data_IF_569583721842
#
_entry.id   IF_569583721842
#
_cell.length_a   1.000
_cell.length_b   1.000
_cell.length_c   1.000
_cell.angle_alpha   90.00
_cell.angle_beta   90.00
_cell.angle_gamma   90.00
#
_symmetry.space_group_name_H-M   'P 1'
#
loop_
_entity.id
_entity.type
_entity.pdbx_description
1 polymer ?
#
# COMPACT_ATOMS: atom_id res chain seq x y z
N UNK A 1 51.54 8.12 12.10
CA UNK A 1 52.76 7.50 11.91
C UNK A 1 53.66 8.11 13.05
N UNK A 2 53.79 7.24 13.87
CA UNK A 2 55.12 8.26 14.68
C UNK A 2 56.29 6.75 14.94
N UNK A 3 57.28 7.35 14.69
CA UNK A 3 58.66 6.60 14.96
C UNK A 3 59.09 6.71 15.75
N UNK A 4 59.33 5.82 16.95
CA UNK A 4 60.09 5.87 18.23
C UNK A 4 61.47 5.14 18.00
N UNK A 5 62.64 5.69 18.31
CA UNK A 5 64.08 5.29 18.22
C UNK A 5 64.18 4.98 20.10
N UNK A 6 64.59 4.04 19.70
CA UNK A 6 65.41 3.52 21.47
C UNK A 6 66.40 2.62 21.00
N UNK A 7 67.44 3.07 21.44
CA UNK A 7 69.13 2.83 20.96
C UNK A 7 69.32 3.05 19.71
N UNK A 8 70.83 3.36 18.99
CA UNK A 8 71.35 3.13 17.70
C UNK A 8 70.98 2.22 16.48
N UNK A 9 70.43 1.13 16.82
CA UNK A 9 70.12 -0.10 15.91
C UNK A 9 68.95 -0.53 16.20
N UNK A 10 67.75 -0.39 16.80
CA UNK A 10 66.36 -0.54 16.49
C UNK A 10 65.39 0.25 16.26
N UNK A 11 65.12 -0.23 15.13
CA UNK A 11 63.67 0.98 14.58
C UNK A 11 62.46 0.16 14.57
N UNK A 12 61.46 0.46 15.32
CA UNK A 12 60.10 0.58 15.61
C UNK A 12 58.82 1.03 14.54
N UNK A 13 58.56 0.26 13.91
CA UNK A 13 57.35 0.97 13.14
C UNK A 13 55.60 0.57 13.60
N UNK A 14 55.21 1.22 14.41
CA UNK A 14 53.37 1.36 14.98
C UNK A 14 52.91 1.61 13.85
N UNK A 15 52.10 0.66 13.19
CA UNK A 15 50.89 0.93 12.45
C UNK A 15 49.90 -0.17 12.67
N UNK A 16 48.73 0.38 13.36
CA UNK A 16 47.67 -0.15 13.89
C UNK A 16 47.84 -1.27 14.29
N UNK A 17 47.77 -2.12 15.47
CA UNK A 17 47.96 -3.60 15.81
C UNK A 17 48.61 -4.71 15.39
N UNK A 18 49.61 -4.35 14.50
CA UNK A 18 51.13 -5.05 14.50
C UNK A 18 52.28 -4.20 14.41
N UNK A 19 53.30 -4.69 15.15
CA UNK A 19 54.64 -4.25 15.70
C UNK A 19 55.38 -5.02 14.61
N UNK A 20 56.60 -4.62 14.09
CA UNK A 20 57.44 -5.08 13.18
C UNK A 20 58.69 -4.58 13.46
N UNK A 21 59.59 -5.57 13.35
CA UNK A 21 60.75 -5.07 14.38
C UNK A 21 61.61 -5.45 13.03
N UNK A 22 62.45 -4.29 12.66
CA UNK A 22 63.72 -4.67 11.87
C UNK A 22 65.25 -4.49 12.39
N UNK A 23 65.66 -5.60 12.83
CA UNK A 23 66.88 -5.68 13.31
C UNK A 23 68.05 -5.28 12.11
N UNK A 24 68.80 -4.80 12.10
CA UNK A 24 70.17 -3.85 11.40
C UNK A 24 71.25 -4.15 12.50
N UNK A 25 71.84 -5.14 11.89
CA UNK A 25 73.21 -5.01 12.39
C UNK A 25 73.81 -4.04 12.11
N UNK A 26 74.91 -3.41 12.80
CA UNK A 26 76.07 -2.28 11.96
C UNK A 26 77.41 -3.39 11.93
N UNK A 27 77.89 -3.24 10.91
CA UNK A 27 79.16 -3.08 10.34
C UNK A 27 79.71 -1.89 10.24
N UNK A 28 80.52 -2.01 11.53
CA UNK A 28 81.17 -0.25 11.26
C UNK A 28 82.26 -0.40 10.38
N UNK A 29 82.65 -0.09 9.10
CA UNK A 29 83.84 0.57 8.35
C UNK A 29 83.35 1.73 7.41
N UNK A 30 84.49 2.81 7.84
CA UNK A 30 84.12 4.21 7.41
C UNK A 30 83.48 4.11 5.15
N UNK A 31 82.16 4.32 5.70
CA UNK A 31 81.89 4.41 4.17
C UNK A 31 81.16 5.97 4.30
N UNK A 32 81.24 6.64 3.15
CA UNK A 32 81.19 7.95 3.10
C UNK A 32 79.35 8.58 3.10
N UNK A 33 79.26 9.68 3.87
CA UNK A 33 77.85 10.24 4.24
C UNK A 33 76.86 10.16 2.92
N UNK A 34 77.60 10.12 2.31
CA UNK A 34 77.17 10.51 0.78
C UNK A 34 76.22 8.83 0.15
N UNK A 35 77.05 7.92 -0.14
CA UNK A 35 76.21 6.57 -0.04
C UNK A 35 75.28 5.99 1.01
N UNK A 36 75.13 6.73 2.41
CA UNK A 36 74.49 6.39 3.66
C UNK A 36 73.26 7.09 3.73
N UNK A 37 73.22 8.15 2.51
CA UNK A 37 71.77 8.87 2.04
C UNK A 37 70.80 8.27 0.95
N UNK A 38 72.10 7.42 -0.01
CA UNK A 38 71.46 7.25 -1.48
C UNK A 38 70.65 5.43 -0.60
N UNK A 39 71.24 4.98 -0.26
CA UNK A 39 70.70 3.20 0.31
C UNK A 39 70.04 4.09 1.28
N UNK A 40 69.44 5.17 2.28
CA UNK A 40 68.03 5.35 2.92
C UNK A 40 66.94 5.62 1.78
N UNK A 41 67.09 6.78 0.69
CA UNK A 41 66.49 6.97 -0.18
C UNK A 41 65.68 5.73 -0.96
N UNK A 42 66.95 4.76 -1.42
CA UNK A 42 66.40 3.44 -2.13
C UNK A 42 65.74 2.55 -1.52
N UNK A 43 66.00 2.40 -0.05
CA UNK A 43 64.61 1.49 0.60
C UNK A 43 63.61 2.92 1.11
N UNK A 44 63.63 3.60 1.25
CA UNK A 44 62.14 4.55 1.13
C UNK A 44 61.31 4.77 -0.20
N UNK A 45 61.81 4.42 -1.15
CA UNK A 45 61.00 4.15 -2.47
C UNK A 45 60.55 3.19 -2.34
N UNK A 46 61.40 1.79 -2.17
CA UNK A 46 60.72 0.32 -2.32
C UNK A 46 59.65 0.41 -1.21
N UNK A 47 60.10 0.82 -0.28
CA UNK A 47 58.67 0.64 0.70
C UNK A 47 57.15 1.70 0.41
N UNK A 48 57.49 2.75 -0.08
CA UNK A 48 56.61 3.52 -0.70
C UNK A 48 56.02 2.67 -1.76
N UNK A 49 56.61 2.14 -2.80
CA UNK A 49 56.03 1.24 -3.75
C UNK A 49 55.19 0.32 -3.48
N UNK A 50 56.03 -1.03 -2.58
CA UNK A 50 55.48 -2.06 -1.66
C UNK A 50 53.85 -1.58 -1.01
N UNK A 51 53.99 -0.41 0.05
CA UNK A 51 52.85 0.07 0.62
C UNK A 51 51.83 0.59 -0.32
N UNK A 52 51.84 1.22 -1.95
CA UNK A 52 51.24 1.83 -2.84
C UNK A 52 50.51 0.83 -3.74
N UNK A 53 51.06 -0.18 -3.94
CA UNK A 53 50.78 -1.79 -4.66
C UNK A 53 49.67 -2.43 -3.83
N UNK A 54 50.04 -2.44 -2.32
CA UNK A 54 49.35 -3.15 -1.51
C UNK A 54 47.95 -2.32 -1.70
N UNK A 55 47.99 -1.11 -1.34
CA UNK A 55 46.70 -0.38 -1.69
C UNK A 55 45.92 -0.46 -2.66
N UNK A 56 46.48 -0.55 -4.04
CA UNK A 56 46.12 -0.63 -4.63
C UNK A 56 45.38 -1.83 -5.15
N UNK A 57 45.69 -2.89 -4.71
CA UNK A 57 44.93 -4.67 -4.76
C UNK A 57 43.79 -4.77 -3.64
N UNK A 58 44.31 -4.01 -2.69
CA UNK A 58 43.26 -3.70 -1.31
C UNK A 58 41.51 -2.56 -2.43
N UNK A 59 42.45 -1.74 -2.46
CA UNK A 59 41.01 -1.15 -3.77
C UNK A 59 40.54 -1.89 -4.72
N UNK A 60 41.39 -2.82 -5.38
CA UNK A 60 40.62 -3.62 -6.33
C UNK A 60 39.94 -4.42 -6.24
N UNK A 61 40.15 -5.11 -4.68
CA UNK A 61 39.15 -5.94 -4.19
C UNK A 61 38.26 -5.39 -3.50
N UNK A 62 38.03 -4.33 -3.03
CA UNK A 62 36.99 -3.42 -2.54
C UNK A 62 35.60 -3.44 -3.76
N UNK A 63 36.52 -2.50 -5.02
CA UNK A 63 35.73 -2.42 -6.01
C UNK A 63 35.15 -3.57 -6.69
N UNK A 64 35.38 -4.59 -6.39
CA UNK A 64 35.12 -5.92 -6.78
C UNK A 64 34.25 -6.35 -6.08
N UNK A 65 34.25 -6.53 -4.76
CA UNK A 65 32.91 -6.76 -3.79
C UNK A 65 31.74 -5.99 -4.00
N UNK A 66 32.62 -4.53 -4.08
CA UNK A 66 31.15 -3.40 -4.43
C UNK A 66 30.42 -3.64 -5.76
N UNK A 67 31.30 -4.06 -6.64
CA UNK A 67 30.78 -4.86 -7.96
C UNK A 67 29.58 -6.14 -7.67
N UNK A 68 30.11 -7.06 -7.02
CA UNK A 68 29.30 -8.20 -6.71
C UNK A 68 28.03 -8.12 -6.24
N UNK A 69 28.64 -7.13 -4.85
CA UNK A 69 27.15 -6.46 -3.97
C UNK A 69 26.32 -6.01 -5.05
N UNK A 70 26.68 -4.92 -5.77
CA UNK A 70 25.36 -4.58 -6.73
C UNK A 70 24.71 -5.68 -8.30
N UNK A 71 25.98 -6.27 -7.89
CA UNK A 71 25.28 -8.05 -8.32
C UNK A 71 23.93 -8.35 -8.14
N UNK A 72 24.08 -8.76 -6.80
CA UNK A 72 23.43 -9.88 -6.34
C UNK A 72 22.19 -8.55 -5.75
N UNK A 73 22.31 -7.28 -5.58
CA UNK A 73 21.27 -6.56 -5.76
C UNK A 73 20.50 -6.38 -6.65
N UNK A 74 20.92 -6.40 -8.14
CA UNK A 74 20.36 -6.94 -9.23
C UNK A 74 19.76 -8.11 -9.67
N UNK A 75 19.88 -8.98 -8.77
CA UNK A 75 19.39 -10.11 -9.07
C UNK A 75 18.29 -10.34 -8.13
N UNK A 76 17.82 -9.53 -7.54
CA UNK A 76 16.66 -9.81 -6.55
C UNK A 76 15.15 -9.26 -6.63
N UNK A 77 15.23 -8.86 -7.67
CA UNK A 77 13.70 -8.45 -8.46
C UNK A 77 13.79 -9.24 -9.50
N UNK A 78 12.91 -10.32 -8.92
CA UNK A 78 11.33 -11.14 -9.52
C UNK A 78 10.38 -9.96 -9.57
N UNK A 79 10.97 -8.96 -10.17
CA UNK A 79 9.13 -8.46 -10.74
C UNK A 79 8.36 -9.63 -11.27
N UNK A 80 7.48 -10.86 -10.29
CA UNK A 80 6.37 -11.16 -10.63
C UNK A 80 5.18 -9.89 -10.89
N UNK A 81 5.64 -9.98 -12.48
CA UNK A 81 4.34 -8.62 -13.13
C UNK A 81 3.26 -9.80 -12.62
N UNK A 82 2.31 -9.16 -11.90
CA UNK A 82 0.96 -9.35 -11.67
C UNK A 82 -0.08 -9.59 -12.97
N UNK A 83 -0.28 -10.96 -13.36
CA UNK A 83 -0.51 -11.39 -14.69
C UNK A 83 -1.99 -10.59 -14.68
N UNK A 84 -2.35 -10.01 -15.61
CA UNK A 84 -3.72 -9.11 -16.02
C UNK A 84 -4.60 -9.78 -17.07
N UNK A 85 -5.16 -10.37 -17.28
CA UNK A 85 -6.00 -11.01 -18.11
C UNK A 85 -7.41 -10.14 -18.77
N UNK A 86 -7.46 -9.95 -19.63
CA UNK A 86 -8.81 -9.37 -19.78
C UNK A 86 -9.92 -10.74 -20.38
N UNK A 87 -11.27 -9.72 -19.57
CA UNK A 87 -12.18 -11.19 -19.49
C UNK A 87 -13.35 -10.24 -20.80
N UNK A 88 -14.40 -11.30 -21.13
CA UNK A 88 -15.79 -10.63 -21.88
C UNK A 88 -17.00 -11.28 -20.59
N UNK A 89 -17.06 -9.91 -19.67
CA UNK A 89 -18.43 -10.05 -18.78
C UNK A 89 -19.06 -9.35 -19.34
N UNK A 90 -19.42 -9.08 -20.50
CA UNK A 90 -20.84 -8.12 -21.40
C UNK A 90 -21.60 -8.77 -20.81
N UNK A 91 -22.26 -9.84 -21.39
CA UNK A 91 -23.34 -10.85 -21.17
C UNK A 91 -23.77 -10.62 -19.48
N UNK A 92 -22.69 -10.64 -18.56
CA UNK A 92 -23.18 -9.87 -17.35
C UNK A 92 -23.75 -8.94 -16.55
N UNK A 93 -23.57 -7.70 -17.67
CA UNK A 93 -23.62 -6.00 -17.52
C UNK A 93 -25.21 -5.92 -18.04
N UNK A 94 -25.59 -6.58 -18.70
CA UNK A 94 -27.09 -6.42 -19.31
C UNK A 94 -27.20 -5.10 -20.38
N UNK A 95 -26.07 -5.23 -20.98
CA UNK A 95 -26.19 -3.85 -21.52
C UNK A 95 -25.91 -2.07 -20.97
N UNK A 96 -25.62 -2.49 -19.71
CA UNK A 96 -25.10 -0.93 -19.02
C UNK A 96 -23.56 -1.13 -18.79
N UNK A 97 -23.22 0.68 -19.18
CA UNK A 97 -21.91 0.71 -19.54
C UNK A 97 -20.88 0.49 -17.84
N UNK A 98 -19.87 0.07 -18.11
CA UNK A 98 -19.34 0.14 -16.67
C UNK A 98 -18.32 -1.52 -16.41
N UNK A 99 -17.77 -1.35 -15.89
CA UNK A 99 -16.08 -2.32 -15.69
C UNK A 99 -16.16 -3.39 -14.69
N UNK A 100 -15.13 -4.33 -15.00
CA UNK A 100 -15.27 -5.07 -13.31
C UNK A 100 -13.38 -5.58 -13.02
N UNK A 101 -13.27 -5.53 -11.98
CA UNK A 101 -11.95 -6.40 -11.69
C UNK A 101 -11.90 -7.39 -10.62
N UNK A 102 -11.28 -8.43 -11.01
CA UNK A 102 -11.07 -9.49 -9.97
C UNK A 102 -9.82 -9.84 -9.68
N UNK A 103 -9.74 -9.87 -8.46
CA UNK A 103 -8.30 -10.40 -8.23
C UNK A 103 -8.54 -11.69 -7.39
N UNK A 104 -7.37 -12.39 -7.79
CA UNK A 104 -7.24 -13.70 -7.43
C UNK A 104 -5.89 -13.81 -6.97
N UNK A 105 -5.82 -13.67 -5.32
CA UNK A 105 -4.87 -13.11 -4.76
C UNK A 105 -3.58 -14.28 -4.25
N UNK A 106 -4.14 -15.57 -4.75
CA UNK A 106 -3.41 -16.51 -4.07
C UNK A 106 -2.62 -16.84 -6.08
N UNK A 107 -3.23 -16.77 -6.67
CA UNK A 107 -2.72 -16.67 -7.98
C UNK A 107 -2.04 -15.16 -8.43
N UNK A 108 -1.74 -14.46 -7.67
CA UNK A 108 -1.57 -12.85 -8.43
C UNK A 108 -1.99 -12.55 -10.09
N UNK A 109 -3.25 -12.94 -9.74
CA UNK A 109 -4.03 -12.32 -11.10
C UNK A 109 -5.51 -11.69 -11.01
N UNK A 110 -5.39 -10.83 -11.83
CA UNK A 110 -6.26 -9.89 -12.35
C UNK A 110 -7.04 -10.10 -13.56
N UNK A 111 -8.27 -10.41 -13.19
CA UNK A 111 -9.04 -11.01 -14.52
C UNK A 111 -9.97 -9.16 -13.96
N UNK A 112 -10.00 -8.92 -15.96
CA UNK A 112 -9.95 -7.16 -16.14
C UNK A 112 -11.38 -7.18 -17.24
N UNK A 113 -12.20 -6.47 -16.94
CA UNK A 113 -13.25 -6.16 -18.19
C UNK A 113 -13.22 -5.21 -17.89
N UNK A 114 -13.25 -3.92 -19.62
CA UNK A 114 -13.27 -2.59 -19.68
C UNK A 114 -12.56 -2.39 -19.64
N UNK A 115 -10.84 -2.92 -19.53
CA UNK A 115 -9.73 -1.96 -18.76
C UNK A 115 -9.08 -0.35 -18.60
N UNK A 116 -9.87 0.37 -19.57
CA UNK A 116 -9.50 1.71 -19.60
C UNK A 116 -10.64 2.41 -18.52
N UNK A 117 -11.50 1.76 -18.46
CA UNK A 117 -13.17 2.85 -16.73
C UNK A 117 -12.51 1.63 -15.85
N UNK A 118 -11.54 0.44 -15.64
CA UNK A 118 -11.17 -0.03 -14.57
C UNK A 118 -9.51 0.95 -14.00
N UNK A 119 -8.98 1.96 -14.90
CA UNK A 119 -8.19 2.54 -14.80
C UNK A 119 -8.52 4.38 -14.39
N UNK A 120 -9.85 3.80 -14.44
CA UNK A 120 -10.09 5.57 -14.78
C UNK A 120 -11.30 5.97 -12.91
N UNK A 121 -10.52 7.02 -12.58
CA UNK A 121 -10.79 7.39 -11.38
C UNK A 121 -12.17 7.96 -11.31
N UNK A 122 -12.90 7.68 -10.39
CA UNK A 122 -14.59 7.88 -9.84
C UNK A 122 -14.44 8.19 -8.68
N UNK A 123 -15.27 8.89 -7.93
CA UNK A 123 -15.89 8.98 -6.10
C UNK A 123 -16.05 7.51 -5.47
N UNK A 124 -15.87 7.52 -4.29
CA UNK A 124 -15.87 5.92 -4.49
C UNK A 124 -17.33 6.04 -3.46
N UNK A 125 -18.26 7.53 -3.37
CA UNK A 125 -19.57 7.09 -2.53
C UNK A 125 -19.73 6.41 -1.04
N UNK A 126 -20.46 5.50 -0.95
CA UNK A 126 -20.37 4.46 0.32
C UNK A 126 -19.77 3.33 0.18
N UNK A 127 -18.59 2.70 -1.02
CA UNK A 127 -18.04 2.37 -1.11
C UNK A 127 -16.73 2.98 0.13
N UNK A 128 -16.59 3.93 0.59
CA UNK A 128 -15.25 4.57 1.55
C UNK A 128 -15.84 4.21 2.90
N UNK A 129 -17.13 3.93 3.15
CA UNK A 129 -17.69 3.38 4.35
C UNK A 129 -16.85 2.10 4.90
N UNK A 130 -15.96 1.39 4.30
CA UNK A 130 -15.26 0.69 4.36
C UNK A 130 -14.10 0.79 4.97
N UNK A 131 -13.28 2.32 4.72
CA UNK A 131 -11.50 2.70 5.69
C UNK A 131 -12.90 3.36 6.90
N UNK A 132 -13.94 4.11 6.84
CA UNK A 132 -14.66 5.11 7.84
C UNK A 132 -14.81 4.00 8.72
N UNK A 133 -15.17 2.66 8.15
CA UNK A 133 -15.47 1.85 10.01
C UNK A 133 -14.15 1.03 10.27
N UNK A 134 -12.85 0.93 9.54
CA UNK A 134 -11.93 0.57 10.24
C UNK A 134 -11.08 1.72 10.96
N UNK A 135 -11.04 3.13 10.17
CA UNK A 135 -10.54 4.22 11.25
C UNK A 135 -11.55 4.37 12.10
N UNK A 136 -12.56 4.54 12.43
CA UNK A 136 -13.35 4.83 13.42
C UNK A 136 -13.35 3.65 14.44
N UNK A 137 -13.08 2.40 14.08
CA UNK A 137 -12.63 1.14 15.00
C UNK A 137 -11.20 1.73 15.70
N UNK A 138 -10.05 1.91 14.96
CA UNK A 138 -8.92 1.99 15.11
C UNK A 138 -8.52 3.44 16.14
N UNK A 139 -9.66 4.11 15.79
CA UNK A 139 -9.28 5.70 16.81
C UNK A 139 -10.02 5.63 17.96
N UNK A 140 -11.24 4.25 18.11
CA UNK A 140 -12.14 4.20 19.42
C UNK A 140 -13.68 5.05 19.64
N UNK A 141 -13.56 5.73 18.08
CA UNK A 141 -15.13 6.35 17.31
C UNK A 141 -16.06 4.74 17.43
N UNK A 142 -15.77 4.08 16.89
CA UNK A 142 -16.47 2.96 17.03
C UNK A 142 -15.77 1.71 18.00
N UNK A 143 -17.12 0.86 18.68
CA UNK A 143 -16.46 -0.43 19.56
C UNK A 143 -16.63 -1.50 19.20
N UNK A 144 -17.87 -1.34 18.67
CA UNK A 144 -18.41 -2.78 18.07
C UNK A 144 -19.24 -2.36 17.05
N UNK A 145 -19.96 -3.65 15.79
CA UNK A 145 -20.91 -3.65 15.17
C UNK A 145 -22.28 -3.04 16.02
N UNK A 146 -22.37 -3.07 17.25
CA UNK A 146 -23.30 -2.03 17.96
C UNK A 146 -23.27 -0.87 18.32
N UNK A 147 -22.26 -0.51 17.85
CA UNK A 147 -21.82 1.24 18.11
C UNK A 147 -23.30 1.89 18.05
N UNK A 148 -23.87 3.17 18.35
CA UNK A 148 -25.13 3.23 18.04
C UNK A 148 -24.55 5.06 18.09
N UNK A 149 -25.48 5.91 17.25
CA UNK A 149 -25.03 6.94 16.70
C UNK A 149 -26.76 7.56 16.92
N UNK A 150 -26.81 8.93 17.82
CA UNK A 150 -27.90 9.63 17.46
C UNK A 150 -28.40 9.83 16.53
N UNK A 151 -29.89 10.14 15.90
CA UNK A 151 -30.42 10.74 15.22
C UNK A 151 -30.92 12.37 15.37
N UNK A 152 -30.41 12.90 14.89
CA UNK A 152 -30.73 14.44 14.89
C UNK A 152 -32.07 14.84 14.83
N UNK A 153 -33.30 13.97 14.48
CA UNK A 153 -34.67 14.64 13.83
C UNK A 153 -34.97 15.35 12.72
N UNK A 154 -34.01 15.46 11.78
CA UNK A 154 -33.89 15.92 10.81
C UNK A 154 -35.28 14.73 9.54
N UNK A 155 -35.66 15.29 8.81
CA UNK A 155 -36.56 13.86 7.77
C UNK A 155 -35.47 13.78 7.17
N UNK A 156 -34.71 12.41 6.84
CA UNK A 156 -34.06 12.09 5.70
C UNK A 156 -34.43 11.43 4.59
N UNK A 157 -34.46 11.34 3.01
CA UNK A 157 -34.86 10.64 1.98
C UNK A 157 -34.91 9.28 2.23
N UNK A 158 -34.60 8.58 3.32
CA UNK A 158 -35.18 7.23 3.15
C UNK A 158 -35.35 7.21 4.63
N UNK A 159 -36.82 6.76 4.80
CA UNK A 159 -37.66 6.88 6.00
C UNK A 159 -36.58 5.66 7.25
N UNK A 160 -35.59 4.60 6.83
CA UNK A 160 -35.06 3.72 7.36
C UNK A 160 -34.09 4.55 7.98
N UNK A 161 -33.56 5.83 7.62
CA UNK A 161 -32.68 6.32 8.27
C UNK A 161 -32.93 7.61 9.28
N UNK A 162 -34.31 8.12 9.88
CA UNK A 162 -35.18 8.73 10.71
C UNK A 162 -35.28 8.00 12.55
N UNK A 163 -34.23 7.38 12.36
CA UNK A 163 -33.80 7.20 13.85
C UNK A 163 -32.52 6.76 14.55
N UNK A 164 -32.61 6.56 15.23
CA UNK A 164 -31.14 5.67 16.25
C UNK A 164 -30.78 4.27 15.65
N UNK A 165 -29.34 4.41 15.08
CA UNK A 165 -28.94 3.61 14.37
C UNK A 165 -27.30 3.43 15.17
N UNK A 166 -27.44 1.74 15.28
CA UNK A 166 -25.62 1.14 15.21
C UNK A 166 -25.01 0.96 14.18
N UNK A 167 -23.78 0.44 13.63
CA UNK A 167 -23.23 0.73 13.17
C UNK A 167 -23.55 -0.63 11.86
N UNK A 168 -24.09 -1.70 12.51
CA UNK A 168 -24.41 -3.01 11.61
C UNK A 168 -25.75 -2.52 10.91
N UNK A 169 -26.81 -1.88 11.88
CA UNK A 169 -27.84 -1.30 10.47
C UNK A 169 -27.39 0.18 9.39
N UNK A 170 -26.28 0.90 10.30
CA UNK A 170 -25.84 2.18 9.11
C UNK A 170 -25.27 1.62 7.73
N UNK A 171 -24.27 0.41 8.16
CA UNK A 171 -24.19 -0.04 6.81
C UNK A 171 -24.45 -0.54 5.90
N UNK A 172 -25.46 -1.47 6.47
CA UNK A 172 -26.41 -2.32 5.61
C UNK A 172 -26.92 -1.50 4.65
N UNK A 173 -27.74 -0.25 5.63
CA UNK A 173 -29.10 0.65 4.95
C UNK A 173 -28.06 1.93 4.15
N UNK A 174 -26.96 1.60 4.41
CA UNK A 174 -25.79 2.97 3.74
C UNK A 174 -25.96 4.14 4.21
N UNK A 175 -26.42 4.61 5.13
CA UNK A 175 -26.76 5.69 5.83
C UNK A 175 -25.75 6.95 6.12
N UNK A 176 -26.13 7.68 5.47
CA UNK A 176 -25.13 8.74 4.97
C UNK A 176 -24.35 9.61 6.92
N UNK A 177 -25.36 9.90 7.04
CA UNK A 177 -25.42 10.50 8.50
C UNK A 177 -24.85 10.19 10.09
N UNK A 178 -24.98 9.13 9.87
CA UNK A 178 -24.45 7.70 11.10
C UNK A 178 -22.80 7.85 10.48
N UNK A 179 -22.29 8.19 9.19
CA UNK A 179 -21.01 7.43 8.67
C UNK A 179 -19.92 9.35 8.44
N UNK A 180 -21.40 9.97 8.73
CA UNK A 180 -20.85 11.62 8.55
C UNK A 180 -20.19 11.66 9.67
N UNK A 181 -21.07 11.56 11.06
CA UNK A 181 -21.02 11.59 12.93
C UNK A 181 -19.70 10.98 12.63
N UNK A 182 -19.47 9.62 12.09
CA UNK A 182 -18.32 8.96 12.48
C UNK A 182 -16.92 9.60 11.98
N UNK A 183 -16.82 9.76 10.75
CA UNK A 183 -15.90 10.50 9.75
C UNK A 183 -16.00 12.05 10.65
N UNK A 184 -16.42 12.93 11.05
CA UNK A 184 -16.68 13.96 11.85
C UNK A 184 -15.17 13.90 13.32
N UNK A 185 -16.28 13.04 14.40
CA UNK A 185 -15.90 12.50 15.14
C UNK A 185 -14.34 11.81 15.05
N UNK A 186 -13.82 10.89 13.87
CA UNK A 186 -12.41 10.66 13.39
C UNK A 186 -11.89 11.77 13.46
N UNK A 187 -12.20 13.37 12.49
CA UNK A 187 -10.97 14.21 12.46
C UNK A 187 -10.68 14.04 10.84
N UNK A 188 -10.51 15.21 10.30
CA UNK A 188 -9.85 15.50 8.91
C UNK A 188 -8.67 15.09 8.52
N UNK A 189 -7.53 15.25 9.42
CA UNK A 189 -6.28 14.98 10.00
C UNK A 189 -6.07 13.16 9.88
N UNK A 190 -6.74 12.83 10.65
CA UNK A 190 -6.19 11.41 10.90
C UNK A 190 -6.86 10.71 9.59
N UNK A 191 -8.32 11.14 9.06
CA UNK A 191 -8.19 10.17 7.85
C UNK A 191 -7.84 11.01 6.66
N UNK A 192 -7.32 11.71 6.60
CA UNK A 192 -6.01 12.02 5.90
C UNK A 192 -5.09 11.28 5.75
N UNK A 193 -4.47 11.15 7.00
CA UNK A 193 -3.35 10.22 7.28
C UNK A 193 -3.91 8.33 6.62
N UNK A 194 -4.98 8.20 6.99
CA UNK A 194 -5.94 7.24 7.26
C UNK A 194 -5.58 6.67 4.94
N UNK A 195 -5.97 7.68 4.46
CA UNK A 195 -5.95 7.14 2.94
C UNK A 195 -4.64 7.01 2.60
N UNK A 196 -3.98 8.17 2.58
CA UNK A 196 -2.11 8.52 2.81
C UNK A 196 -1.87 6.79 2.76
N UNK A 197 -1.87 6.12 4.09
CA UNK A 197 -1.51 5.24 4.37
C UNK A 197 -1.59 3.65 3.59
N UNK A 198 -2.94 3.99 2.80
CA UNK A 198 -3.26 2.93 2.00
C UNK A 198 -3.58 3.05 0.87
N UNK A 199 -2.69 4.29 0.08
CA UNK A 199 -2.92 4.76 -0.73
C UNK A 199 -4.39 4.90 -1.80
N UNK A 200 -5.08 5.57 -0.91
CA UNK A 200 -6.64 5.63 -1.24
C UNK A 200 -6.85 6.38 -2.54
N UNK A 201 -6.15 6.05 -3.75
CA UNK A 201 -7.02 6.88 -5.48
C UNK A 201 -5.83 8.02 -4.97
N UNK A 202 -6.52 9.00 -5.11
CA UNK A 202 -5.81 10.58 -4.99
C UNK A 202 -5.92 11.31 -3.86
N UNK A 203 -5.90 10.49 -2.71
CA UNK A 203 -6.40 11.35 -1.12
C UNK A 203 -6.37 12.10 -0.99
N UNK A 204 -7.31 12.59 -1.75
CA UNK A 204 -8.30 14.26 -1.53
C UNK A 204 -9.19 14.17 -0.95
N UNK A 205 -8.83 14.54 0.73
CA UNK A 205 -10.21 14.61 1.51
C UNK A 205 -10.15 16.55 1.66
N UNK A 206 -9.21 17.07 1.05
CA UNK A 206 -9.25 19.18 0.89
C UNK A 206 -10.73 19.35 1.11
N UNK A 207 -12.29 18.81 0.69
CA UNK A 207 -13.25 19.74 0.41
C UNK A 207 -13.68 18.81 1.62
N UNK A 208 -13.33 18.72 2.69
CA UNK A 208 -14.47 17.86 3.93
C UNK A 208 -15.79 17.77 3.79
N UNK A 209 -16.20 19.30 3.51
CA UNK A 209 -17.97 19.19 3.88
C UNK A 209 -17.87 18.66 2.69
N UNK A 210 -17.54 18.22 1.78
CA UNK A 210 -18.41 17.99 0.42
C UNK A 210 -18.91 19.07 -0.62
N UNK A 211 -19.44 18.99 -2.21
CA UNK A 211 -19.88 19.73 -2.72
C UNK A 211 -21.67 20.16 -1.73
N UNK A 212 -22.25 21.25 -2.13
CA UNK A 212 -23.25 21.06 -1.42
C UNK A 212 -24.37 20.71 -2.42
N UNK A 213 -24.36 19.86 -2.92
CA UNK A 213 -25.42 18.67 -3.44
C UNK A 213 -26.92 18.42 -2.86
N UNK A 214 -26.85 18.09 -1.43
CA UNK A 214 -27.67 17.85 -0.73
C UNK A 214 -28.53 19.14 0.28
N UNK A 215 -29.24 19.76 0.56
CA UNK A 215 -29.54 20.76 1.67
C UNK A 215 -29.90 20.46 2.87
N UNK A 216 -29.72 18.75 3.33
CA UNK A 216 -29.08 18.56 4.79
C UNK A 216 -27.40 18.51 4.60
N UNK A 217 -26.70 19.12 5.51
CA UNK A 217 -25.12 19.32 5.14
C UNK A 217 -24.44 18.00 5.38
N UNK A 218 -25.09 17.21 6.16
CA UNK A 218 -24.51 15.45 6.78
C UNK A 218 -24.64 14.77 5.68
N UNK A 219 -25.61 15.20 4.57
CA UNK A 219 -25.34 14.37 3.39
C UNK A 219 -24.43 14.59 2.61
N UNK A 220 -23.62 15.37 2.44
CA UNK A 220 -22.47 15.69 1.77
C UNK A 220 -20.93 15.43 2.57
N UNK A 221 -20.02 15.44 1.68
CA UNK A 221 -18.76 14.64 2.23
C UNK A 221 -17.90 14.69 0.91
N UNK A 222 -16.31 14.77 1.20
CA UNK A 222 -15.20 14.41 0.30
C UNK A 222 -15.63 13.19 -0.56
N UNK A 223 -16.13 12.29 -0.19
CA UNK A 223 -16.21 11.15 -0.83
C UNK A 223 -17.61 10.82 -1.73
N UNK A 224 -18.60 11.94 -1.60
CA UNK A 224 -19.66 11.80 -1.79
C UNK A 224 -19.65 13.00 -3.48
N UNK A 225 -18.98 12.50 -4.44
CA UNK A 225 -19.11 13.27 -5.94
C UNK A 225 -18.18 14.57 -5.79
N UNK A 226 -17.36 14.60 -4.79
CA UNK A 226 -16.30 15.64 -4.45
C UNK A 226 -15.50 15.21 -4.71
N UNK A 227 -14.30 15.59 -3.76
CA UNK A 227 -12.62 15.55 -3.74
C UNK A 227 -11.94 14.16 -4.41
N UNK A 228 -12.55 13.35 -3.36
CA UNK A 228 -12.00 12.06 -3.34
C UNK A 228 -11.91 11.12 -4.54
N UNK A 229 -11.66 11.00 -5.06
CA UNK A 229 -11.45 9.72 -6.42
C UNK A 229 -10.78 8.90 -6.13
N UNK A 230 -11.15 7.52 -6.92
CA UNK A 230 -10.23 6.04 -7.07
C UNK A 230 -10.30 5.18 -8.04
N UNK A 231 -9.68 4.35 -8.56
CA UNK A 231 -9.95 3.41 -9.62
C UNK A 231 -10.24 2.40 -9.29
N UNK A 232 -11.38 1.62 -9.98
CA UNK A 232 -11.57 0.20 -9.39
C UNK A 232 -10.55 -0.66 -9.48
N UNK A 233 -9.24 -0.46 -9.81
CA UNK A 233 -8.31 -1.06 -9.44
C UNK A 233 -7.42 -1.17 -8.47
N UNK A 234 -7.31 0.50 -7.53
CA UNK A 234 -6.98 0.67 -6.54
C UNK A 234 -7.78 0.19 -5.47
N UNK A 235 -9.53 0.07 -5.95
CA UNK A 235 -10.12 -0.05 -4.70
C UNK A 235 -9.95 -1.66 -4.68
N UNK A 236 -10.16 -2.53 -5.45
CA UNK A 236 -9.75 -4.38 -5.45
C UNK A 236 -8.85 -4.46 -4.76
N UNK A 237 -7.49 -3.55 -4.68
CA UNK A 237 -6.06 -3.78 -4.23
C UNK A 237 -5.85 -3.35 -2.43
N UNK A 238 -6.76 -2.22 -2.33
CA UNK A 238 -6.85 -1.64 -0.98
C UNK A 238 -7.92 -3.02 -0.07
N UNK A 239 -8.98 -3.32 -0.98
CA UNK A 239 -9.99 -4.20 -0.32
C UNK A 239 -9.01 -5.56 0.06
N UNK A 240 -8.12 -5.50 -0.64
CA UNK A 240 -7.31 -7.12 -0.45
C UNK A 240 -6.40 -7.09 0.22
N UNK A 241 -5.62 -5.80 0.55
CA UNK A 241 -4.53 -5.57 1.43
C UNK A 241 -5.62 -5.68 2.76
N UNK A 242 -6.50 -4.86 2.70
CA UNK A 242 -6.93 -4.82 4.16
C UNK A 242 -7.54 -6.66 4.86
N UNK A 243 -8.31 -7.49 3.93
CA UNK A 243 -8.53 -8.67 4.18
C UNK A 243 -7.40 -9.88 4.00
N UNK A 244 -6.18 -9.37 4.18
CA UNK A 244 -5.13 -10.20 4.07
C UNK A 244 -4.14 -9.86 4.99
N UNK A 245 -4.69 -8.64 5.99
CA UNK A 245 -4.05 -8.39 7.24
C UNK A 245 -2.76 -7.18 6.75
N UNK A 246 -2.67 -7.00 5.27
CA UNK A 246 -1.36 -6.10 4.86
C UNK A 246 -1.51 -4.27 5.42
N UNK A 247 -1.93 -3.65 6.08
CA UNK A 247 -2.41 -2.70 6.72
C UNK A 247 -2.45 -2.57 8.05
N UNK A 248 -2.44 -1.29 8.51
CA UNK A 248 -2.10 -1.26 10.13
C UNK A 248 -3.49 -1.88 11.23
N UNK A 249 -4.50 -2.02 10.55
CA UNK A 249 -5.86 -2.36 10.99
C UNK A 249 -5.55 -3.83 11.83
N UNK A 250 -6.12 -4.25 12.88
CA UNK A 250 -5.56 -5.37 13.54
C UNK A 250 -7.17 -6.45 13.46
N UNK A 251 -6.67 -7.27 13.71
CA UNK A 251 -7.86 -8.61 13.31
C UNK A 251 -9.31 -8.80 13.87
N UNK A 252 -9.27 -8.17 14.80
CA UNK A 252 -10.79 -7.81 15.83
C UNK A 252 -10.95 -7.20 15.02
N UNK A 253 -10.76 -5.60 14.02
CA UNK A 253 -11.24 -4.63 13.55
C UNK A 253 -11.86 -4.99 12.08
N UNK A 254 -11.01 -5.76 11.41
CA UNK A 254 -11.03 -6.58 10.45
C UNK A 254 -12.24 -7.79 10.36
N UNK A 255 -12.65 -8.66 11.31
CA UNK A 255 -13.56 -9.20 11.52
C UNK A 255 -15.08 -8.43 11.86
N UNK A 256 -15.14 -7.52 12.60
CA UNK A 256 -16.61 -6.74 12.96
C UNK A 256 -16.57 -5.95 11.43
N UNK A 257 -15.55 -5.32 10.56
CA UNK A 257 -16.13 -5.01 9.25
C UNK A 257 -16.67 -6.50 8.18
N UNK A 258 -15.78 -7.54 8.31
CA UNK A 258 -16.11 -8.74 7.93
C UNK A 258 -17.91 -9.26 8.18
N UNK A 259 -17.90 -8.80 9.45
CA UNK A 259 -19.30 -9.24 9.82
C UNK A 259 -20.44 -8.51 9.49
N UNK A 260 -20.55 -7.20 9.07
CA UNK A 260 -21.17 -6.27 8.20
C UNK A 260 -20.60 -6.28 7.32
N UNK A 261 -19.95 -6.25 6.51
CA UNK A 261 -19.97 -6.52 5.42
C UNK A 261 -21.28 -7.86 4.61
N UNK A 262 -21.67 -8.57 5.31
CA UNK A 262 -22.04 -10.06 4.81
C UNK A 262 -23.07 -9.35 3.98
N UNK A 263 -23.07 -10.17 2.83
CA UNK A 263 -24.26 -10.23 1.94
C UNK A 263 -25.73 -11.60 2.14
N UNK A 264 -26.38 -11.34 1.23
CA UNK A 264 -27.47 -12.38 1.13
C UNK A 264 -26.80 -13.16 0.52
N UNK A 265 -25.98 -13.15 -0.52
CA UNK A 265 -25.39 -14.34 -1.27
C UNK A 265 -24.52 -15.05 -0.28
N UNK A 266 -24.33 -16.36 -0.43
CA UNK A 266 -23.42 -17.24 0.48
C UNK A 266 -22.08 -16.64 -0.32
N UNK A 267 -21.15 -16.42 0.98
CA UNK A 267 -20.01 -16.12 0.53
C UNK A 267 -19.23 -15.40 0.14
N UNK A 268 -20.70 -14.16 -0.12
CA UNK A 268 -20.18 -12.72 -0.49
C UNK A 268 -20.39 -11.73 0.54
N UNK A 269 -19.13 -11.11 0.55
CA UNK A 269 -18.55 -9.73 1.47
C UNK A 269 -18.83 -8.75 0.54
N UNK A 270 -19.22 -7.37 0.90
CA UNK A 270 -19.31 -6.38 -0.10
C UNK A 270 -20.09 -5.12 0.66
N UNK A 271 -19.62 -4.06 -0.29
CA UNK A 271 -20.45 -2.52 -0.06
C UNK A 271 -20.56 -2.16 -1.34
N UNK A 272 -22.11 -1.46 -1.22
CA UNK A 272 -22.44 -0.59 -2.12
C UNK A 272 -22.27 0.62 -2.57
N UNK A 273 -21.71 1.28 -3.69
CA UNK A 273 -22.19 2.64 -3.44
C UNK A 273 -23.22 3.02 -4.98
N UNK A 274 -23.86 4.70 -4.30
CA UNK A 274 -24.28 4.69 -5.60
C UNK A 274 -24.25 6.34 -5.46
N UNK A 275 -24.29 6.63 -7.02
CA UNK A 275 -23.58 8.36 -6.98
C UNK A 275 -25.09 9.29 -7.80
N UNK A 276 -25.33 10.53 -8.10
CA UNK A 276 -26.09 10.87 -8.72
C UNK A 276 -26.03 10.76 -10.02
N UNK A 277 -25.22 10.69 -10.48
CA UNK A 277 -24.51 10.72 -12.08
C UNK A 277 -24.86 9.55 -12.90
N UNK A 278 -25.65 8.97 -12.25
CA UNK A 278 -26.35 7.15 -13.16
C UNK A 278 -24.63 6.43 -12.79
N UNK A 279 -23.79 6.32 -11.99
CA UNK A 279 -22.93 6.05 -11.08
C UNK A 279 -22.82 5.05 -10.02
N UNK A 280 -22.31 3.95 -10.13
CA UNK A 280 -22.70 2.42 -8.69
C UNK A 280 -21.80 1.67 -8.83
N UNK A 281 -21.41 1.62 -8.10
CA UNK A 281 -20.24 0.74 -7.29
C UNK A 281 -20.63 -0.99 -6.54
N UNK A 282 -20.02 -1.93 -6.56
CA UNK A 282 -19.58 -2.91 -5.61
C UNK A 282 -18.59 -3.36 -5.05
N UNK A 283 -18.26 -3.22 -4.39
CA UNK A 283 -16.59 -4.01 -3.83
C UNK A 283 -16.83 -4.51 -2.59
N UNK A 284 -15.88 -5.68 -2.79
CA UNK A 284 -15.98 -6.55 -1.86
C UNK A 284 -14.93 -7.91 -1.86
N UNK A 285 -15.43 -8.88 -1.62
CA UNK A 285 -14.72 -10.25 -1.94
C UNK A 285 -15.97 -11.32 -1.96
N UNK A 286 -15.51 -12.76 -2.88
CA UNK A 286 -15.86 -14.00 -2.45
C UNK A 286 -15.41 -15.03 -2.08
N UNK A 287 -15.66 -15.82 -0.82
CA UNK A 287 -14.97 -16.65 -0.21
C UNK A 287 -15.70 -18.10 0.06
N UNK A 288 -14.42 -18.82 -0.59
CA UNK A 288 -14.81 -20.12 -0.31
C UNK A 288 -13.70 -21.31 -0.15
N UNK A 289 -13.90 -22.27 0.78
CA UNK A 289 -13.15 -22.68 1.63
C UNK A 289 -11.57 -22.14 1.39
N UNK A 290 -11.58 -20.77 2.66
CA UNK A 290 -10.52 -20.27 2.89
C UNK A 290 -9.51 -19.69 1.42
N UNK A 291 -10.83 -19.12 0.22
CA UNK A 291 -9.76 -19.09 -1.30
C UNK A 291 -10.72 -17.45 -1.07
N UNK A 292 -10.06 -16.69 -1.08
CA UNK A 292 -11.08 -15.12 -1.42
C UNK A 292 -10.55 -14.91 -3.12
N UNK A 293 -11.62 -14.93 -3.61
CA UNK A 293 -11.40 -13.46 -5.12
C UNK A 293 -11.75 -11.93 -4.68
N UNK A 294 -10.77 -10.88 -4.85
CA UNK A 294 -11.65 -9.89 -4.33
C UNK A 294 -12.01 -9.16 -5.91
N UNK A 295 -13.22 -8.02 -5.54
CA UNK A 295 -13.64 -7.66 -6.51
C UNK A 295 -14.20 -5.98 -6.26
N UNK A 296 -13.89 -5.30 -7.72
CA UNK A 296 -14.41 -3.99 -7.92
C UNK A 296 -15.61 -3.98 -9.04
N UNK A 297 -16.59 -3.56 -8.99
CA UNK A 297 -17.85 -3.42 -10.11
C UNK A 297 -18.11 -1.84 -9.97
N UNK A 298 -17.68 -1.18 -11.29
CA UNK A 298 -17.89 0.04 -11.11
C UNK A 298 -19.07 0.23 -12.66
N UNK A 299 -20.04 1.23 -12.43
CA UNK A 299 -21.05 1.25 -13.35
C UNK A 299 -21.04 3.02 -13.52
N UNK A 300 -20.85 3.16 -14.85
CA UNK A 300 -20.94 4.65 -15.68
C UNK A 300 -21.72 4.81 -16.83
N UNK A 301 -23.25 5.27 -16.82
CA UNK A 301 -24.22 4.81 -17.78
C UNK A 301 -25.02 6.04 -17.77
N UNK A 302 -24.50 7.38 -18.45
CA UNK A 302 -25.61 8.43 -19.01
C UNK A 302 -26.33 7.53 -19.56
N UNK A 303 -27.08 7.05 -20.67
CA UNK A 303 -27.48 6.86 -21.53
C UNK A 303 -29.11 6.16 -20.59
N UNK A 304 -28.76 5.55 -19.31
CA UNK A 304 -29.49 4.92 -18.48
C UNK A 304 -30.16 5.97 -17.27
N UNK A 305 -30.96 5.44 -16.61
CA UNK A 305 -31.42 6.51 -15.80
C UNK A 305 -31.75 5.31 -14.74
N UNK A 306 -31.48 5.96 -13.02
CA UNK A 306 -32.04 5.54 -12.44
C UNK A 306 -30.65 4.16 -11.39
N UNK A 307 -29.52 3.98 -12.24
CA UNK A 307 -28.35 3.04 -11.94
C UNK A 307 -28.00 3.19 -10.70
N UNK A 308 -28.17 2.14 -9.59
CA UNK A 308 -27.85 2.23 -8.24
C UNK A 308 -27.19 1.03 -8.33
N UNK A 309 -26.34 1.01 -6.49
CA UNK A 309 -25.28 -0.19 -6.01
C UNK A 309 -26.00 -1.63 -6.13
N UNK A 310 -27.39 -1.43 -6.31
CA UNK A 310 -28.24 -3.04 -6.66
C UNK A 310 -27.76 -3.48 -8.28
N UNK A 311 -27.79 -2.50 -9.00
CA UNK A 311 -27.12 -3.23 -10.09
C UNK A 311 -25.41 -4.11 -10.15
N UNK A 312 -24.75 -3.33 -9.66
CA UNK A 312 -23.72 -3.21 -9.48
C UNK A 312 -23.37 -5.09 -9.03
N UNK A 313 -24.00 -4.44 -8.03
CA UNK A 313 -24.76 -6.41 -6.83
C UNK A 313 -24.94 -6.94 -7.31
N UNK A 314 -25.72 -6.88 -8.45
CA UNK A 314 -26.30 -8.38 -9.51
C UNK A 314 -25.38 -8.60 -10.23
N UNK A 315 -24.76 -7.31 -10.69
CA UNK A 315 -23.53 -7.86 -12.31
C UNK A 315 -22.46 -8.43 -11.32
N UNK A 316 -22.18 -8.61 -10.30
CA UNK A 316 -20.76 -9.16 -9.33
C UNK A 316 -21.64 -10.35 -8.84
N UNK A 317 -22.57 -10.47 -8.78
CA UNK A 317 -23.04 -12.20 -8.25
C UNK A 317 -23.41 -13.01 -9.85
N UNK A 318 -23.69 -12.76 -10.85
CA UNK A 318 -23.44 -13.58 -11.87
C UNK A 318 -22.27 -13.74 -12.12
N UNK A 319 -21.38 -12.69 -11.94
CA UNK A 319 -19.80 -13.26 -12.90
C UNK A 319 -19.21 -13.96 -12.08
N UNK A 320 -19.35 -13.62 -10.48
CA UNK A 320 -18.84 -15.62 -9.34
C UNK A 320 -19.82 -16.30 -9.60
N UNK A 321 -20.98 -16.43 -10.28
CA UNK A 321 -21.44 -18.03 -10.29
C UNK A 321 -21.57 -18.67 -11.19
N UNK A 322 -20.85 -18.02 -12.70
CA UNK A 322 -20.41 -18.11 -13.74
C UNK A 322 -19.02 -18.54 -14.10
N UNK A 323 -18.34 -17.70 -13.44
CA UNK A 323 -16.72 -17.93 -13.77
C UNK A 323 -15.91 -18.01 -11.89
N UNK A 324 -16.98 -18.36 -10.77
CA UNK A 324 -15.72 -18.26 -9.84
C UNK A 324 -16.25 -19.19 -8.98
N UNK A 325 -17.62 -19.56 -9.16
CA UNK A 325 -18.58 -20.90 -8.00
C UNK A 325 -18.18 -21.88 -8.93
N UNK A 326 -18.16 -22.19 -10.19
CA UNK A 326 -17.91 -23.56 -10.98
C UNK A 326 -16.42 -24.36 -10.43
N UNK A 327 -15.54 -23.67 -10.31
CA UNK A 327 -14.10 -23.46 -10.42
C UNK A 327 -13.59 -24.14 -9.13
N UNK A 328 -14.42 -24.18 -8.07
CA UNK A 328 -14.14 -24.45 -6.74
C UNK A 328 -14.84 -25.58 -6.32
#
# INVERSE_FOLDING_TARGET
MKIHCFDDSVFFLNMKDKSYGLIVKPQINKINLSKKLLTIKYYKSNITDVIFNQRRDYMKKIVVLLLMVNLLLLSGCKNSSVETVQKDYSSCFNGINGCAVFYDYDKEKYDVYNEEQCNTRYSPYSTFKIVAVLEGLNDGVLISKNTKMKYNGEKYPFDMWNKDMNLNEAFQTSCVWYFRQVIDNIGQEKLKEAVDELDYGNCDVSKWEGEPINVQQELNGFWLGSSLEITPMEMVNIVANIFQGKTKYKNNEINILKDIMKSDKEGVYGKTGTGKDNTAWYTGFYEIKNKKIYFAIHLDDNTKNGIVGAEAKEIANNIIDRYYRSDM
#
